data_IF_103613134668
#
_entry.id   IF_103613134668
#
_cell.length_a   1.000
_cell.length_b   1.000
_cell.length_c   1.000
_cell.angle_alpha   90.00
_cell.angle_beta   90.00
_cell.angle_gamma   90.00
#
_symmetry.space_group_name_H-M   'P 1'
#
loop_
_entity.id
_entity.type
_entity.pdbx_description
1 polymer ?
#
# COMPACT_ATOMS: atom_id res chain seq x y z
N UNK A 1 16.74 -16.38 13.95
CA UNK A 1 15.34 -16.14 13.65
C UNK A 1 14.64 -15.68 14.74
N UNK A 2 13.96 -14.54 14.77
CA UNK A 2 13.62 -13.48 15.45
C UNK A 2 11.82 -14.23 15.95
N UNK A 3 11.58 -14.34 16.84
CA UNK A 3 10.23 -15.13 17.16
C UNK A 3 9.41 -13.38 17.07
N UNK A 4 8.52 -13.91 15.72
CA UNK A 4 7.54 -13.02 15.18
C UNK A 4 6.20 -12.44 15.77
N UNK A 5 6.11 -13.15 17.01
CA UNK A 5 4.80 -12.86 17.76
C UNK A 5 5.16 -12.01 18.75
N UNK A 6 6.27 -11.70 19.12
CA UNK A 6 7.54 -10.67 19.76
C UNK A 6 8.15 -9.43 18.62
N UNK A 7 8.26 -9.79 17.51
CA UNK A 7 9.07 -9.05 16.65
C UNK A 7 8.46 -8.08 15.85
N UNK A 8 6.84 -8.50 15.60
CA UNK A 8 5.80 -7.96 14.47
C UNK A 8 4.43 -7.15 15.14
N UNK A 9 4.55 -6.11 15.23
CA UNK A 9 3.13 -5.22 15.39
C UNK A 9 2.21 -5.08 13.76
N UNK A 10 1.22 -5.45 13.80
CA UNK A 10 0.34 -4.98 12.50
C UNK A 10 -0.78 -3.90 12.72
N UNK A 11 -0.92 -3.01 11.94
CA UNK A 11 -1.89 -2.40 11.51
C UNK A 11 -2.81 -2.79 10.19
N UNK A 12 -4.09 -2.94 10.67
CA UNK A 12 -5.52 -3.50 9.80
C UNK A 12 -6.26 -2.31 9.61
N UNK A 13 -5.93 -1.14 8.45
CA UNK A 13 -7.18 0.07 8.29
C UNK A 13 -8.55 -1.08 7.46
N UNK A 14 -9.48 -1.02 8.82
CA UNK A 14 -10.58 -1.19 8.07
C UNK A 14 -11.34 0.05 7.53
N UNK A 15 -12.23 -0.51 5.98
CA UNK A 15 -13.18 0.65 5.55
C UNK A 15 -14.62 -0.16 5.35
N UNK A 16 -15.31 -0.82 5.96
CA UNK A 16 -16.56 -1.57 6.06
C UNK A 16 -16.31 -2.74 5.06
N UNK A 17 -14.88 -3.43 5.63
CA UNK A 17 -14.51 -5.09 4.82
C UNK A 17 -15.62 -5.87 5.29
N UNK A 18 -16.29 -5.61 6.22
CA UNK A 18 -17.02 -6.65 7.10
C UNK A 18 -16.56 -8.25 7.32
N UNK A 19 -16.41 -9.36 6.63
CA UNK A 19 -16.27 -10.38 7.26
C UNK A 19 -15.50 -11.02 6.21
N UNK A 20 -14.25 -10.44 5.59
CA UNK A 20 -13.01 -10.48 4.90
C UNK A 20 -12.25 -10.26 6.47
N UNK A 21 -12.42 -9.35 6.69
CA UNK A 21 -11.78 -7.85 7.91
C UNK A 21 -11.36 -9.48 8.81
N UNK A 22 -11.92 -10.34 8.99
CA UNK A 22 -11.85 -11.61 10.10
C UNK A 22 -11.33 -12.67 9.82
N UNK A 23 -10.90 -12.72 8.10
CA UNK A 23 -10.68 -14.04 7.65
C UNK A 23 -9.14 -13.03 7.55
N UNK A 24 -8.86 -12.18 7.18
CA UNK A 24 -7.63 -11.15 7.68
C UNK A 24 -6.25 -11.55 8.93
N UNK A 25 -7.40 -11.06 9.75
CA UNK A 25 -6.90 -11.27 10.90
C UNK A 25 -6.87 -12.67 11.59
N UNK A 26 -7.63 -14.00 11.31
CA UNK A 26 -7.33 -15.18 11.43
C UNK A 26 -6.10 -15.94 10.49
N UNK A 27 -5.71 -15.48 9.67
CA UNK A 27 -4.45 -15.57 8.80
C UNK A 27 -3.33 -14.85 9.52
N UNK A 28 -3.53 -13.44 9.88
CA UNK A 28 -2.16 -12.97 10.90
C UNK A 28 -1.74 -13.65 11.73
N UNK A 29 -3.00 -14.54 13.02
CA UNK A 29 -2.90 -15.52 13.85
C UNK A 29 -2.06 -16.26 13.85
N UNK A 30 -2.04 -17.21 12.64
CA UNK A 30 -2.28 -18.20 11.64
C UNK A 30 -0.36 -18.12 11.79
N UNK A 31 0.09 -17.04 11.31
CA UNK A 31 1.36 -16.15 11.27
C UNK A 31 1.93 -15.83 12.22
N UNK A 32 1.37 -15.93 13.48
CA UNK A 32 1.84 -15.68 15.10
C UNK A 32 2.21 -14.16 15.22
N UNK A 33 1.33 -13.53 14.12
CA UNK A 33 1.20 -11.85 14.51
C UNK A 33 -0.05 -11.80 16.15
N UNK A 34 0.19 -11.38 16.76
CA UNK A 34 -0.39 -11.60 17.96
C UNK A 34 -0.76 -9.37 18.62
N UNK A 35 0.45 -9.17 18.10
CA UNK A 35 0.20 -7.71 18.10
C UNK A 35 -0.73 -6.69 17.26
N UNK A 36 -1.83 -7.08 17.22
CA UNK A 36 -2.54 -6.63 15.93
C UNK A 36 -3.30 -5.28 16.40
N UNK A 37 -3.32 -4.23 15.81
CA UNK A 37 -4.57 -2.93 15.86
C UNK A 37 -4.91 -2.89 14.79
N UNK A 38 -6.26 -2.57 14.71
CA UNK A 38 -7.27 -2.67 14.03
C UNK A 38 -7.86 -0.88 13.79
N UNK A 39 -7.78 -0.31 12.93
CA UNK A 39 -8.73 1.24 12.71
C UNK A 39 -9.41 1.13 11.85
N UNK A 40 -11.17 1.03 12.65
CA UNK A 40 -12.07 1.09 11.75
C UNK A 40 -12.28 2.61 11.29
N UNK A 41 -12.05 2.70 10.18
CA UNK A 41 -11.78 3.96 9.52
C UNK A 41 -13.27 4.43 8.59
N UNK A 42 -14.45 3.80 9.47
CA UNK A 42 -15.86 4.53 8.85
C UNK A 42 -16.03 5.31 9.53
N UNK A 43 -17.33 5.59 10.05
CA UNK A 43 -18.35 6.80 10.47
C UNK A 43 -18.79 5.78 12.34
N UNK A 44 -18.15 6.61 12.90
CA UNK A 44 -18.30 6.15 14.43
C UNK A 44 -20.09 4.87 14.44
N UNK A 45 -19.79 3.60 15.18
CA UNK A 45 -20.55 2.73 15.72
C UNK A 45 -20.49 1.93 14.42
N UNK A 46 -19.51 1.84 13.36
CA UNK A 46 -19.46 0.73 12.45
C UNK A 46 -18.89 -0.56 12.42
N UNK A 47 -18.51 -0.33 14.01
CA UNK A 47 -17.21 -1.28 14.49
C UNK A 47 -17.82 -2.82 13.92
N UNK A 48 -17.18 -3.35 13.31
CA UNK A 48 -17.75 -4.49 12.95
C UNK A 48 -17.61 -5.82 13.39
N UNK A 49 -19.18 -6.47 13.64
CA UNK A 49 -19.48 -7.61 14.91
C UNK A 49 -18.31 -8.60 14.77
N UNK A 50 -17.59 -8.73 14.16
CA UNK A 50 -16.58 -9.86 14.09
C UNK A 50 -15.42 -10.06 14.60
N UNK A 51 -14.91 -8.69 15.13
CA UNK A 51 -13.98 -8.62 15.96
C UNK A 51 -14.25 -9.10 17.76
N UNK A 52 -15.40 -9.54 17.94
CA UNK A 52 -16.02 -9.79 19.57
C UNK A 52 -15.48 -10.52 20.34
N UNK A 53 -13.91 -12.04 19.52
CA UNK A 53 -13.27 -12.50 20.52
C UNK A 53 -12.11 -12.76 20.06
N UNK A 54 -11.47 -11.93 19.24
CA UNK A 54 -10.24 -11.57 18.71
C UNK A 54 -9.43 -10.69 19.54
N UNK A 55 -7.99 -11.43 19.51
CA UNK A 55 -6.93 -10.42 20.76
C UNK A 55 -6.45 -9.30 19.78
N UNK A 56 -7.33 -8.12 19.79
CA UNK A 56 -6.81 -7.35 18.50
C UNK A 56 -7.36 -5.91 19.39
N UNK A 57 -6.18 -4.79 19.80
CA UNK A 57 -6.46 -3.57 19.95
C UNK A 57 -7.51 -3.01 18.29
N UNK A 58 -8.85 -2.18 19.09
CA UNK A 58 -9.43 -1.50 18.40
C UNK A 58 -9.29 0.09 18.68
N UNK A 59 -9.14 0.67 17.19
CA UNK A 59 -8.76 2.08 17.26
C UNK A 59 -10.46 2.85 16.61
N UNK A 60 -11.08 3.64 16.89
CA UNK A 60 -11.77 4.16 16.14
C UNK A 60 -11.97 6.13 16.28
N UNK A 61 -11.54 6.33 15.28
CA UNK A 61 -11.34 7.77 14.80
C UNK A 61 -12.53 8.89 14.87
N UNK A 62 -13.49 7.88 14.70
CA UNK A 62 -14.69 8.63 14.42
C UNK A 62 -15.11 9.13 12.96
N UNK A 63 -14.28 9.37 12.16
CA UNK A 63 -14.45 9.20 10.66
C UNK A 63 -13.05 9.13 9.72
N UNK A 64 -13.47 8.74 8.66
CA UNK A 64 -12.43 8.72 7.81
C UNK A 64 -11.12 9.57 7.43
N UNK A 65 -9.86 8.80 7.62
CA UNK A 65 -8.48 9.58 8.00
C UNK A 65 -8.30 9.54 6.30
N UNK A 66 -8.64 8.40 5.48
CA UNK A 66 -7.77 8.02 4.48
C UNK A 66 -6.83 6.64 5.06
N UNK A 67 -6.28 5.89 4.39
CA UNK A 67 -4.88 4.96 4.66
C UNK A 67 -3.85 5.33 5.31
N UNK A 68 -3.14 6.23 4.66
CA UNK A 68 -1.66 6.62 5.89
C UNK A 68 -1.74 7.33 6.75
N UNK A 69 -3.28 7.79 7.27
CA UNK A 69 -3.19 8.88 9.10
C UNK A 69 -4.05 7.34 9.50
N UNK A 70 -4.90 6.41 8.41
CA UNK A 70 -5.18 5.13 9.86
C UNK A 70 -4.21 4.47 9.75
N UNK A 71 -3.11 4.16 9.23
CA UNK A 71 -1.85 3.23 9.68
C UNK A 71 -1.24 4.00 10.49
N UNK A 72 -1.05 5.28 10.36
CA UNK A 72 -0.12 6.19 11.36
C UNK A 72 -0.53 6.27 12.97
N UNK A 73 -2.18 6.37 12.81
CA UNK A 73 -2.89 6.42 13.57
C UNK A 73 -3.05 4.70 14.70
N UNK A 74 -2.87 4.11 14.06
CA UNK A 74 -2.91 2.14 14.68
C UNK A 74 -1.30 2.10 15.03
N UNK A 75 -0.48 2.41 14.00
CA UNK A 75 1.12 2.77 14.52
C UNK A 75 1.28 3.17 15.56
N UNK A 76 0.56 4.01 16.46
CA UNK A 76 0.59 4.58 17.23
C UNK A 76 0.00 4.03 18.74
N UNK A 77 -0.87 3.24 18.47
CA UNK A 77 -1.82 2.32 19.60
C UNK A 77 -0.94 1.16 19.22
N UNK A 78 -0.40 0.62 18.56
CA UNK A 78 0.40 -0.83 18.61
C UNK A 78 1.43 -0.74 20.06
N UNK A 79 1.92 -1.83 20.91
CA UNK A 79 2.90 -2.37 21.56
C UNK A 79 4.05 -2.48 20.72
N UNK A 80 5.49 -2.49 21.59
CA UNK A 80 6.70 -2.21 21.26
C UNK A 80 6.75 -3.48 20.41
N UNK A 81 7.68 -3.40 18.81
CA UNK A 81 8.12 -4.04 18.33
C UNK A 81 8.91 -3.26 17.31
N UNK A 82 9.95 -4.71 16.58
CA UNK A 82 11.14 -4.11 15.49
C UNK A 82 10.64 -3.91 14.27
N UNK A 83 9.60 -4.79 13.82
CA UNK A 83 8.96 -4.03 12.37
C UNK A 83 7.55 -4.27 12.40
N UNK A 84 6.77 -3.34 11.96
CA UNK A 84 5.53 -3.12 11.61
C UNK A 84 4.94 -3.54 10.50
N UNK A 85 4.12 -4.68 10.28
CA UNK A 85 3.26 -4.93 9.13
C UNK A 85 1.74 -4.16 8.58
N UNK A 86 1.55 -3.34 7.54
CA UNK A 86 0.63 -3.18 7.59
C UNK A 86 0.18 -3.97 6.45
N UNK A 87 -1.36 -3.91 6.47
CA UNK A 87 -2.23 -5.10 5.56
C UNK A 87 -3.65 -4.51 5.50
N UNK A 88 -4.11 -4.64 4.33
CA UNK A 88 -5.67 -4.42 4.45
C UNK A 88 -6.45 -5.43 5.03
N UNK A 89 -7.80 -4.92 4.73
CA UNK A 89 -8.80 -6.01 5.75
C UNK A 89 -9.34 -6.88 4.67
N UNK A 90 -8.91 -7.42 3.41
CA UNK A 90 -9.19 -7.90 2.87
C UNK A 90 -8.02 -9.09 2.07
N UNK A 91 -7.25 -9.95 2.99
CA UNK A 91 -6.13 -10.21 2.45
C UNK A 91 -6.45 -12.01 3.39
N UNK A 92 -5.84 -12.48 2.78
CA UNK A 92 -5.52 -14.00 3.45
C UNK A 92 -3.69 -14.10 3.25
N UNK A 93 -2.72 -13.88 4.27
CA UNK A 93 -1.61 -14.38 5.05
C UNK A 93 -1.41 -15.71 4.97
N UNK A 94 -0.24 -15.55 3.60
CA UNK A 94 -0.25 -17.38 3.57
C UNK A 94 1.10 -17.71 4.68
N UNK A 95 0.32 -19.15 4.97
CA UNK A 95 2.04 -19.76 6.53
C UNK A 95 3.21 -19.52 5.96
N UNK A 96 3.88 -19.01 7.41
CA UNK A 96 4.99 -18.33 6.83
C UNK A 96 5.37 -17.10 5.93
N UNK A 97 4.42 -16.36 5.63
CA UNK A 97 4.53 -15.16 4.90
C UNK A 97 5.44 -14.07 5.58
N UNK A 98 4.77 -13.65 6.90
CA UNK A 98 4.95 -12.83 7.86
C UNK A 98 6.64 -13.47 8.36
N UNK A 99 7.07 -14.85 8.60
CA UNK A 99 8.12 -14.82 8.69
C UNK A 99 9.62 -14.99 8.08
N UNK A 100 9.24 -15.00 6.47
CA UNK A 100 9.95 -15.06 5.27
C UNK A 100 10.36 -13.61 4.70
N UNK A 101 9.35 -12.58 4.92
CA UNK A 101 9.54 -10.70 5.53
C UNK A 101 10.52 -10.42 6.75
N UNK A 102 10.25 -10.83 7.64
CA UNK A 102 11.47 -10.82 8.83
C UNK A 102 12.71 -11.43 8.61
N UNK A 103 12.86 -12.79 8.20
CA UNK A 103 14.22 -13.48 7.61
C UNK A 103 14.78 -12.73 6.65
N UNK A 104 13.93 -11.96 5.70
CA UNK A 104 14.63 -11.40 4.77
C UNK A 104 15.24 -9.74 5.31
N UNK A 105 14.82 -9.45 6.13
CA UNK A 105 15.05 -8.08 6.76
C UNK A 105 16.37 -8.20 7.52
N UNK A 106 16.20 -9.68 8.30
CA UNK A 106 16.98 -9.90 9.19
C UNK A 106 18.42 -9.63 8.64
N UNK A 107 18.66 -10.16 7.50
CA UNK A 107 20.08 -10.63 6.63
C UNK A 107 20.15 -9.32 5.29
N UNK A 108 19.43 -8.62 4.80
CA UNK A 108 19.34 -7.55 4.69
C UNK A 108 19.27 -5.94 5.35
N UNK A 109 20.32 -5.70 6.13
CA UNK A 109 20.31 -4.34 6.86
C UNK A 109 20.10 -3.46 6.54
N UNK A 110 20.47 -2.72 4.64
CA UNK A 110 20.31 -1.61 3.93
C UNK A 110 19.03 -1.79 3.40
N UNK A 111 18.10 -3.34 3.63
CA UNK A 111 16.52 -3.35 3.00
C UNK A 111 15.88 -2.59 4.55
N UNK A 112 14.76 -1.33 4.25
CA UNK A 112 13.99 -1.17 5.18
C UNK A 112 12.69 -1.35 5.17
N UNK A 113 11.75 -1.69 3.65
CA UNK A 113 10.53 -1.93 3.08
C UNK A 113 10.81 -3.73 2.89
N UNK A 114 9.76 -4.34 3.17
CA UNK A 114 9.71 -5.19 1.95
C UNK A 114 8.14 -5.93 1.66
N UNK A 115 7.95 -6.08 0.56
CA UNK A 115 6.41 -6.57 0.49
C UNK A 115 6.29 -7.67 -0.18
N UNK A 116 5.41 -8.46 -0.13
CA UNK A 116 5.08 -9.35 -0.48
C UNK A 116 5.10 -10.34 -1.99
N UNK A 117 4.84 -11.19 -2.08
CA UNK A 117 4.01 -11.17 -3.85
C UNK A 117 2.72 -11.38 -3.26
N UNK A 118 1.75 -10.62 -3.76
CA UNK A 118 0.47 -10.87 -3.95
C UNK A 118 0.15 -11.79 -5.24
N UNK A 119 -1.29 -12.59 -4.49
CA UNK A 119 -2.06 -13.20 -5.45
C UNK A 119 -3.89 -12.68 -5.55
N UNK A 120 -4.34 -12.79 -6.97
CA UNK A 120 -5.41 -12.56 -6.60
C UNK A 120 -6.23 -13.87 -6.79
N UNK A 121 -7.80 -14.22 -6.13
CA UNK A 121 -8.49 -15.17 -5.51
C UNK A 121 -8.02 -16.11 -6.85
N UNK A 122 -8.09 -16.15 -7.85
CA UNK A 122 -7.73 -16.93 -8.74
C UNK A 122 -5.93 -17.42 -8.80
N UNK A 123 -5.46 -16.90 -8.20
CA UNK A 123 -3.96 -17.71 -8.01
C UNK A 123 -2.89 -16.30 -8.85
N UNK A 124 -3.60 -15.56 -10.13
CA UNK A 124 -2.79 -14.83 -11.31
C UNK A 124 -2.20 -14.14 -10.08
N UNK A 125 -1.09 -13.74 -10.28
CA UNK A 125 -0.26 -12.33 -9.88
C UNK A 125 -0.36 -11.31 -9.74
N UNK A 126 -0.53 -10.73 -8.91
CA UNK A 126 -0.89 -9.07 -9.05
C UNK A 126 0.52 -8.62 -8.94
N UNK A 127 0.90 -7.35 -10.03
CA UNK A 127 2.11 -6.33 -9.46
C UNK A 127 2.00 -5.83 -8.37
N UNK A 128 2.97 -6.28 -7.24
CA UNK A 128 2.90 -5.43 -5.89
C UNK A 128 4.19 -4.96 -6.01
N UNK A 129 5.51 -5.37 -7.11
CA UNK A 129 6.67 -4.59 -6.77
C UNK A 129 7.62 -3.49 -7.92
N UNK A 130 7.03 -2.59 -7.56
CA UNK A 130 6.84 -1.53 -8.98
C UNK A 130 8.42 -0.60 -8.87
N UNK A 131 8.18 0.31 -9.86
CA UNK A 131 9.71 1.35 -10.06
C UNK A 131 8.89 2.61 -10.15
N UNK A 132 9.24 3.52 -9.54
CA UNK A 132 8.58 4.73 -9.90
C UNK A 132 8.27 5.34 -11.05
N UNK A 133 7.16 6.06 -10.75
CA UNK A 133 6.88 6.44 -12.18
C UNK A 133 7.14 7.71 -12.67
N UNK A 134 8.09 7.95 -13.76
CA UNK A 134 8.32 9.95 -14.05
C UNK A 134 7.61 10.13 -15.22
N UNK A 135 7.68 11.20 -15.55
CA UNK A 135 6.99 11.71 -16.31
C UNK A 135 6.52 10.79 -17.93
N UNK A 136 7.38 10.65 -18.36
CA UNK A 136 7.13 9.41 -19.66
C UNK A 136 6.80 8.70 -19.47
N UNK A 137 7.41 7.62 -18.53
CA UNK A 137 7.07 6.27 -18.49
C UNK A 137 5.54 6.33 -18.06
N UNK A 138 5.17 6.99 -16.80
CA UNK A 138 3.38 7.17 -16.39
C UNK A 138 3.17 7.56 -17.46
N UNK A 139 3.02 8.61 -18.17
CA UNK A 139 2.75 9.10 -19.58
C UNK A 139 2.19 8.04 -20.27
N UNK A 140 3.46 7.58 -20.90
CA UNK A 140 2.93 5.92 -21.95
C UNK A 140 2.83 4.79 -21.30
N UNK A 141 2.74 4.43 -20.03
CA UNK A 141 2.07 3.71 -19.24
C UNK A 141 0.44 4.23 -19.50
N UNK A 142 -0.27 5.05 -19.26
CA UNK A 142 -1.10 5.55 -18.95
C UNK A 142 -1.93 6.17 -20.10
N UNK A 143 -1.32 6.32 -21.17
CA UNK A 143 -1.95 6.24 -22.91
C UNK A 143 -1.68 4.80 -23.11
N UNK A 144 -0.72 4.04 -23.14
CA UNK A 144 -0.60 2.56 -23.96
C UNK A 144 -1.49 1.57 -23.12
N UNK A 145 -1.95 1.73 -22.00
CA UNK A 145 -2.10 0.62 -21.19
C UNK A 145 -3.26 -0.19 -21.61
N UNK A 146 -4.55 0.64 -22.19
CA UNK A 146 -5.66 -0.02 -22.32
C UNK A 146 -5.54 -0.40 -23.98
N UNK A 147 -4.95 0.32 -24.84
CA UNK A 147 -5.02 -0.37 -26.34
C UNK A 147 -3.62 -1.83 -26.48
N UNK A 148 -2.45 -1.54 -25.59
CA UNK A 148 -1.61 -2.50 -25.94
C UNK A 148 -0.96 -2.73 -24.03
N UNK A 149 -1.82 -3.77 -23.50
CA UNK A 149 -1.01 -4.10 -22.13
C UNK A 149 0.16 -4.50 -21.76
N UNK A 150 0.64 -4.82 -22.44
CA UNK A 150 2.31 -5.28 -22.59
C UNK A 150 3.36 -4.22 -22.99
N UNK A 151 3.11 -3.23 -23.59
CA UNK A 151 3.93 -2.15 -24.03
C UNK A 151 5.37 -2.15 -23.40
N UNK A 152 6.59 -1.60 -23.76
CA UNK A 152 7.74 -1.78 -22.71
C UNK A 152 6.79 -0.88 -21.67
N UNK A 153 6.40 0.36 -22.05
CA UNK A 153 6.70 1.24 -20.63
C UNK A 153 6.20 0.56 -19.25
N UNK A 154 4.93 0.11 -19.67
CA UNK A 154 4.11 -0.60 -18.97
C UNK A 154 4.68 -2.32 -18.37
N UNK A 155 5.47 -2.79 -19.34
CA UNK A 155 6.70 -3.65 -18.48
C UNK A 155 7.73 -2.86 -17.59
N UNK A 156 8.21 -2.22 -17.82
CA UNK A 156 9.44 -1.13 -16.74
C UNK A 156 8.83 -1.02 -15.82
N UNK A 157 7.08 -0.65 -16.04
CA UNK A 157 6.93 0.17 -14.97
C UNK A 157 6.35 -1.14 -13.71
N UNK A 158 6.03 -1.97 -14.29
CA UNK A 158 5.75 -3.29 -13.16
C UNK A 158 7.07 -4.18 -12.84
N UNK A 159 8.06 -4.03 -13.64
CA UNK A 159 9.25 -5.09 -13.87
C UNK A 159 10.13 -4.90 -12.35
N UNK A 160 10.22 -5.60 -11.35
CA UNK A 160 11.60 -5.26 -10.64
C UNK A 160 12.50 -5.46 -11.02
N UNK A 161 13.80 -4.42 -10.18
CA UNK A 161 14.95 -4.27 -10.63
C UNK A 161 15.22 -5.68 -11.04
N UNK A 162 17.37 -5.80 -11.59
CA UNK A 162 17.27 -7.31 -11.69
C UNK A 162 18.04 -7.74 -10.65
N UNK A 163 18.79 -6.54 -9.48
CA UNK A 163 18.94 -7.01 -8.40
C UNK A 163 17.88 -7.55 -7.32
N UNK A 164 16.74 -7.89 -7.44
CA UNK A 164 15.55 -7.69 -6.77
C UNK A 164 14.76 -6.62 -6.13
N UNK A 165 15.63 -5.56 -6.12
CA UNK A 165 15.12 -4.55 -5.37
C UNK A 165 14.31 -3.78 -6.10
N UNK A 166 13.32 -3.23 -5.73
CA UNK A 166 12.50 -2.06 -6.23
C UNK A 166 11.75 -0.90 -5.91
N UNK A 167 10.99 -0.31 -6.66
CA UNK A 167 11.38 1.37 -6.09
C UNK A 167 10.08 1.78 -5.04
N UNK A 168 9.17 1.07 -4.88
CA UNK A 168 8.24 0.88 -4.21
C UNK A 168 7.03 -0.49 -4.25
N UNK A 169 6.30 -1.01 -3.04
CA UNK A 169 5.74 -2.14 -2.87
C UNK A 169 4.20 -1.62 -2.78
N UNK A 170 3.34 -2.77 -3.25
CA UNK A 170 1.84 -2.25 -2.74
C UNK A 170 1.70 -1.77 -1.33
N UNK A 171 0.64 -0.98 -0.86
CA UNK A 171 0.14 -0.85 0.24
C UNK A 171 -0.77 -1.78 0.45
N UNK A 172 -1.17 -2.86 0.00
CA UNK A 172 -2.08 -3.36 0.45
C UNK A 172 -0.97 -4.26 1.55
N UNK A 173 -0.27 -4.95 1.40
CA UNK A 173 1.01 -5.46 2.44
C UNK A 173 2.12 -5.07 2.20
N UNK A 174 2.83 -4.51 3.17
CA UNK A 174 4.10 -4.82 3.31
C UNK A 174 4.72 -4.35 4.78
N UNK A 175 5.87 -4.93 5.30
CA UNK A 175 6.89 -4.95 6.15
C UNK A 175 7.37 -3.96 6.11
N UNK A 176 7.71 -2.43 7.94
CA UNK A 176 8.94 -1.63 7.42
C UNK A 176 9.31 -1.96 8.61
N UNK A 177 11.16 -1.66 9.24
CA UNK A 177 11.46 -1.42 9.91
C UNK A 177 10.67 -0.74 10.89
N UNK A 178 10.45 -0.68 11.98
CA UNK A 178 9.96 0.14 13.28
C UNK A 178 10.38 1.49 13.10
N UNK A 179 12.12 1.58 13.75
CA UNK A 179 12.81 2.70 13.63
C UNK A 179 12.92 3.42 12.24
N UNK A 180 12.90 3.05 10.84
CA UNK A 180 12.87 3.67 9.99
C UNK A 180 11.91 4.26 9.73
N UNK A 181 10.48 3.34 10.29
CA UNK A 181 8.74 4.62 9.87
C UNK A 181 8.92 5.09 10.85
N UNK A 182 9.49 5.55 11.93
CA UNK A 182 9.58 6.74 13.10
C UNK A 182 10.56 7.54 12.60
N UNK A 183 11.52 7.22 11.93
CA UNK A 183 12.90 8.19 11.67
C UNK A 183 11.83 9.04 10.01
N UNK A 184 11.36 8.14 9.79
CA UNK A 184 10.63 8.95 8.52
C UNK A 184 9.88 10.04 8.96
N UNK A 185 8.85 9.88 10.13
CA UNK A 185 7.48 10.10 10.42
C UNK A 185 6.36 9.65 9.71
N UNK A 186 6.57 8.45 9.72
CA UNK A 186 5.08 7.43 9.55
C UNK A 186 4.58 7.77 7.90
N UNK A 187 3.41 7.51 7.27
CA UNK A 187 2.70 8.23 6.21
C UNK A 187 2.86 9.84 6.14
N UNK A 188 2.95 10.08 5.22
CA UNK A 188 2.63 12.06 4.59
C UNK A 188 1.02 11.85 4.48
N UNK A 189 0.73 12.70 5.79
CA UNK A 189 -0.60 12.48 6.25
C UNK A 189 -1.53 13.82 4.93
N UNK A 190 -0.55 14.62 4.21
CA UNK A 190 -1.47 15.08 2.68
C UNK A 190 -2.03 14.20 1.82
N UNK A 191 -1.38 12.67 1.84
CA UNK A 191 -2.57 12.15 1.02
C UNK A 191 -3.56 11.37 1.69
N UNK A 192 -4.44 11.33 1.29
CA UNK A 192 -5.75 10.61 1.78
C UNK A 192 -5.97 9.57 1.58
N UNK A 193 -6.00 9.24 0.11
CA UNK A 193 -5.59 7.66 -0.65
C UNK A 193 -4.79 7.91 -1.51
N UNK A 194 -4.63 6.48 -2.17
CA UNK A 194 -3.43 6.39 -3.45
C UNK A 194 -2.24 7.50 -3.31
N UNK A 195 -0.97 6.67 -3.84
CA UNK A 195 0.59 7.41 -3.77
C UNK A 195 1.34 7.64 -2.55
N UNK A 196 0.20 7.09 -1.11
CA UNK A 196 1.31 7.25 0.29
C UNK A 196 1.59 6.24 0.36
N UNK A 197 1.83 4.72 -0.33
CA UNK A 197 2.92 3.85 0.05
C UNK A 197 4.10 4.20 -0.88
N UNK A 198 3.50 4.96 -1.77
CA UNK A 198 5.05 5.08 -2.98
C UNK A 198 5.67 6.31 -2.75
N UNK A 199 4.49 7.17 -1.83
CA UNK A 199 5.38 8.37 -1.39
C UNK A 199 6.36 8.24 0.25
N UNK A 200 5.86 7.02 1.16
CA UNK A 200 6.19 6.62 2.10
C UNK A 200 7.87 5.80 1.64
N UNK A 201 7.50 4.93 0.62
CA UNK A 201 8.88 3.91 -0.54
C UNK A 201 9.89 5.41 -0.78
N UNK A 202 9.52 6.30 -1.45
CA UNK A 202 9.95 7.64 -2.12
C UNK A 202 11.24 8.16 -0.92
N UNK A 203 10.57 8.34 0.67
CA UNK A 203 10.74 8.60 2.03
C UNK A 203 11.93 7.76 2.73
N UNK A 204 11.85 6.34 2.37
CA UNK A 204 12.52 5.61 2.36
C UNK A 204 14.03 5.91 1.78
N UNK A 205 13.69 5.81 0.91
CA UNK A 205 14.77 6.09 -0.15
C UNK A 205 15.77 6.81 -0.05
N UNK A 206 15.19 8.59 0.18
CA UNK A 206 15.79 9.79 0.67
C UNK A 206 16.88 9.60 1.90
N UNK A 207 16.19 8.61 2.67
CA UNK A 207 17.37 8.50 4.09
C UNK A 207 18.37 7.03 3.89
N UNK A 208 18.48 6.82 2.46
CA UNK A 208 19.35 5.82 2.46
C UNK A 208 19.11 4.79 2.21
N UNK A 209 17.82 4.18 2.73
CA UNK A 209 17.46 2.83 2.83
C UNK A 209 16.91 2.14 1.44
N UNK A 210 16.56 0.92 1.81
CA UNK A 210 16.27 0.26 0.21
C UNK A 210 14.90 -0.21 0.27
N UNK A 211 14.34 -0.47 -1.34
CA UNK A 211 12.82 -1.15 -1.00
C UNK A 211 13.03 -2.83 -1.52
N UNK A 212 12.23 -3.43 -1.24
CA UNK A 212 12.50 -5.42 -1.80
C UNK A 212 11.16 -6.06 -2.33
N UNK A 213 10.97 -6.46 -3.01
CA UNK A 213 9.83 -7.56 -2.80
C UNK A 213 10.66 -8.95 -2.79
N UNK A 214 10.00 -9.96 -1.27
CA UNK A 214 9.72 -11.34 -1.15
C UNK A 214 8.89 -12.20 -1.82
N UNK A 215 9.80 -13.29 -2.96
CA UNK A 215 8.54 -13.85 -3.50
C UNK A 215 7.89 -14.93 -2.72
N UNK A 216 9.21 -15.22 -1.66
CA UNK A 216 8.61 -16.54 -0.75
C UNK A 216 7.48 -16.09 -0.02
N UNK A 217 7.16 -14.75 0.20
CA UNK A 217 6.34 -14.12 1.15
C UNK A 217 5.34 -14.08 0.31
N UNK A 218 4.18 -15.31 0.13
CA UNK A 218 2.43 -15.01 -0.55
C UNK A 218 1.41 -14.74 0.36
N UNK A 219 0.66 -13.80 -0.40
CA UNK A 219 -0.75 -12.94 0.19
C UNK A 219 -1.44 -12.98 -0.78
N UNK A 220 -3.25 -13.11 -0.53
CA UNK A 220 -4.05 -13.19 -1.40
C UNK A 220 -4.74 -11.91 -1.19
N UNK A 221 -4.83 -11.64 -1.71
CA UNK A 221 -5.82 -9.93 -1.60
C UNK A 221 -7.72 -10.16 -2.79
N UNK A 222 -8.55 -10.09 -1.86
CA UNK A 222 -9.72 -10.75 -2.50
C UNK A 222 -9.98 -9.29 -3.44
N UNK A 223 -9.63 -7.78 -2.85
CA UNK A 223 -10.09 -6.46 -3.84
C UNK A 223 -11.02 -6.07 -3.59
N UNK A 224 -10.95 -5.37 -4.42
CA UNK A 224 -12.44 -3.64 -4.66
C UNK A 224 -13.24 -3.84 -3.47
N UNK A 225 -13.38 -4.13 -2.45
CA UNK A 225 -14.52 -3.84 -1.65
C UNK A 225 -14.76 -2.52 -1.14
N UNK A 226 -13.76 -1.60 -1.19
CA UNK A 226 -13.88 -0.36 -0.55
C UNK A 226 -14.29 0.65 -1.86
N UNK A 227 -13.51 0.15 -3.67
CA UNK A 227 -13.72 1.16 -4.63
C UNK A 227 -14.83 1.15 -4.85
N UNK A 228 -15.81 0.05 -4.58
CA UNK A 228 -17.36 0.24 -5.09
C UNK A 228 -18.38 1.27 -5.07
N UNK A 229 -17.71 1.44 -3.41
CA UNK A 229 -18.44 2.12 -2.73
C UNK A 229 -18.63 4.01 -3.44
N UNK A 230 -17.63 4.64 -3.63
CA UNK A 230 -17.35 5.86 -4.16
C UNK A 230 -16.47 6.69 -5.36
N UNK A 231 -16.63 5.85 -6.52
CA UNK A 231 -15.61 5.88 -8.13
C UNK A 231 -15.73 7.30 -7.96
N UNK A 232 -16.12 8.27 -8.05
CA UNK A 232 -15.63 9.68 -8.20
C UNK A 232 -15.23 10.04 -7.51
N UNK A 233 -15.14 10.04 -5.62
CA UNK A 233 -14.36 10.24 -4.92
C UNK A 233 -13.02 9.76 -5.00
N UNK A 234 -12.62 8.49 -5.33
CA UNK A 234 -11.53 7.55 -5.61
C UNK A 234 -10.63 8.05 -6.78
N UNK A 235 -11.29 8.31 -8.01
CA UNK A 235 -10.82 8.90 -8.85
C UNK A 235 -10.36 10.50 -8.80
N UNK A 236 -11.04 11.34 -8.22
CA UNK A 236 -10.46 12.69 -7.50
C UNK A 236 -9.02 12.45 -6.61
N UNK A 237 -9.20 11.52 -5.67
CA UNK A 237 -8.12 11.04 -4.63
C UNK A 237 -6.94 10.81 -5.40
N UNK A 238 -7.10 9.83 -6.42
CA UNK A 238 -6.24 9.41 -7.16
C UNK A 238 -5.04 9.98 -7.82
N UNK A 239 -5.75 11.41 -8.60
CA UNK A 239 -5.26 12.11 -9.49
C UNK A 239 -4.86 13.36 -8.76
N UNK A 240 -5.18 13.76 -7.47
CA UNK A 240 -4.85 14.43 -6.68
C UNK A 240 -3.56 14.04 -5.57
N UNK A 241 -3.14 12.66 -5.48
CA UNK A 241 -2.12 12.10 -5.04
C UNK A 241 -1.38 12.13 -5.88
N UNK A 242 -1.31 11.70 -7.37
CA UNK A 242 -0.48 11.27 -8.50
C UNK A 242 0.29 12.84 -8.31
N UNK A 243 -0.52 14.13 -8.75
CA UNK A 243 0.14 14.99 -8.70
C UNK A 243 0.74 15.53 -7.63
N UNK A 244 0.40 15.30 -6.30
CA UNK A 244 1.01 15.54 -5.45
C UNK A 244 2.43 14.86 -5.39
N UNK A 245 2.79 13.51 -5.36
CA UNK A 245 3.93 12.75 -5.71
C UNK A 245 4.75 13.52 -6.50
N UNK A 246 4.38 14.07 -7.63
CA UNK A 246 5.16 14.54 -8.75
C UNK A 246 5.26 15.86 -8.25
N UNK A 247 4.85 16.42 -7.94
CA UNK A 247 5.42 17.77 -6.85
C UNK A 247 6.26 17.96 -5.72
N UNK A 248 6.33 16.40 -5.54
CA UNK A 248 7.29 16.61 -4.34
C UNK A 248 8.87 15.46 -4.36
N UNK A 249 8.35 14.84 -5.86
CA UNK A 249 9.68 13.97 -6.43
C UNK A 249 10.09 14.85 -7.38
N UNK A 250 10.23 15.56 -7.78
CA UNK A 250 10.29 16.44 -9.26
C UNK A 250 11.70 17.35 -8.54
N UNK A 251 12.76 17.29 -8.76
CA UNK A 251 13.77 17.54 -8.98
C UNK A 251 14.58 18.62 -10.24
N UNK A 252 15.69 19.11 -9.96
CA UNK A 252 16.44 20.20 -11.03
C UNK A 252 15.16 20.41 -12.19
N UNK A 253 15.73 19.91 -13.09
CA UNK A 253 14.44 20.08 -14.70
C UNK A 253 13.31 19.86 -14.77
N UNK A 254 13.04 18.51 -14.06
CA UNK A 254 11.61 17.99 -13.93
C UNK A 254 10.49 19.07 -13.22
N UNK A 255 11.31 20.00 -12.17
CA UNK A 255 10.31 21.15 -11.94
C UNK A 255 9.34 21.85 -12.71
N UNK A 256 10.55 22.19 -14.24
CA UNK A 256 10.11 22.77 -15.13
C UNK A 256 8.66 22.09 -15.81
N UNK A 257 8.66 20.97 -15.97
CA UNK A 257 7.54 20.31 -16.65
C UNK A 257 6.07 20.05 -15.76
N UNK A 258 6.58 20.44 -13.82
CA UNK A 258 4.79 20.61 -13.20
C UNK A 258 3.80 21.05 -13.96
N UNK A 259 4.23 22.49 -14.59
CA UNK A 259 2.61 22.91 -15.53
C UNK A 259 2.67 21.76 -16.31
N UNK A 260 3.14 21.03 -16.94
CA UNK A 260 2.71 20.34 -18.14
C UNK A 260 2.21 19.47 -17.66
N UNK A 261 2.52 18.38 -16.23
CA UNK A 261 1.79 17.27 -15.66
C UNK A 261 1.00 17.88 -14.92
N UNK A 262 0.62 18.92 -14.52
CA UNK A 262 -0.92 19.41 -13.76
C UNK A 262 -1.81 19.52 -14.69
N UNK A 263 -1.38 20.38 -15.67
CA UNK A 263 -2.32 20.24 -17.26
C UNK A 263 -2.99 18.47 -17.85
N UNK A 264 -1.83 17.99 -17.86
CA UNK A 264 -2.19 16.09 -18.40
C UNK A 264 -2.68 15.59 -16.96
N UNK A 265 -2.88 15.83 -15.87
CA UNK A 265 -3.58 14.98 -14.81
C UNK A 265 -4.94 15.37 -14.44
N UNK A 266 -4.86 17.36 -14.64
CA UNK A 266 -6.42 17.72 -14.90
C UNK A 266 -7.35 17.50 -15.99
N UNK A 267 -6.53 17.21 -17.65
CA UNK A 267 -7.18 16.81 -18.19
C UNK A 267 -7.74 15.04 -18.05
N UNK A 268 -6.88 14.58 -17.76
CA UNK A 268 -7.38 12.84 -17.17
C UNK A 268 -8.19 13.00 -16.35
N UNK A 269 -7.77 13.82 -15.05
CA UNK A 269 -9.57 14.31 -14.15
C UNK A 269 -10.51 14.23 -15.08
N UNK A 270 -10.33 15.21 -16.14
CA UNK A 270 -11.92 15.68 -16.36
C UNK A 270 -12.67 14.74 -17.44
N UNK A 271 -12.12 14.05 -17.86
CA UNK A 271 -11.86 12.72 -18.51
C UNK A 271 -12.49 12.15 -17.96
N UNK A 272 -11.79 11.45 -17.19
CA UNK A 272 -12.58 10.44 -16.71
C UNK A 272 -13.64 10.59 -15.30
N UNK A 273 -14.31 11.90 -14.90
CA UNK A 273 -15.24 11.88 -14.38
C UNK A 273 -16.32 12.20 -15.36
N UNK A 274 -16.27 12.39 -17.08
CA UNK A 274 -16.94 13.09 -17.81
C UNK A 274 -17.48 11.60 -18.25
N UNK A 275 -16.02 10.50 -18.94
CA UNK A 275 -16.82 9.45 -19.52
C UNK A 275 -17.12 8.43 -18.50
N UNK A 276 -18.48 7.46 -18.58
CA UNK A 276 -18.55 6.70 -17.65
C UNK A 276 -17.82 5.03 -17.49
N UNK A 277 -16.84 4.85 -16.76
CA UNK A 277 -16.24 4.24 -16.31
C UNK A 277 -16.56 2.97 -17.37
N UNK A 278 -16.34 2.36 -18.21
CA UNK A 278 -17.19 1.06 -18.20
C UNK A 278 -16.50 -0.50 -17.87
N UNK A 279 -15.42 0.25 -16.63
CA UNK A 279 -15.02 -1.60 -16.19
C UNK A 279 -14.54 -0.79 -14.34
N UNK A 280 -14.10 -1.75 -13.61
CA UNK A 280 -13.50 -1.01 -12.43
C UNK A 280 -12.22 -0.52 -12.81
N UNK A 281 -11.41 0.45 -11.87
CA UNK A 281 -10.37 0.91 -12.31
C UNK A 281 -9.12 -0.08 -11.56
N UNK A 282 -8.97 -0.91 -12.54
CA UNK A 282 -7.08 -1.70 -12.00
C UNK A 282 -6.40 -0.97 -10.89
N UNK A 283 -6.03 -1.16 -10.21
CA UNK A 283 -4.91 -0.35 -9.06
C UNK A 283 -4.00 -0.34 -10.35
N UNK A 284 -3.49 1.09 -10.70
CA UNK A 284 -2.23 1.55 -11.34
C UNK A 284 -0.67 1.91 -10.40
#
# INVERSE_FOLDING_TARGET
>A
MSDVSSSVACVVVDYHAGAALTGCIDSLHANRVTNIVVVENGLAGSTPPALGARDVVLVEPGQNLGYGRGVNRGAAATGPAEYLLVANPDLVIHDGAVAAMVAYLETHHDVAVVGPQIQRPDGSIYPSHRVFPNLWLAGAHALLESPWPQNPATRIYRSPRSDGTVDWVSGACFLIRRSVFEEIGGFDERYFMFAEEMALCWQVREHGYTVAGVQEAVVTHIGGLSRQRAPRVMIIAHHKSALRFEMQTAKGLRRLLLPVATLVLGLRLFMALTVRPKAPIEEV
#
